data_IF_128825397330
#
_entry.id   IF_128825397330
#
_cell.length_a   1.000
_cell.length_b   1.000
_cell.length_c   1.000
_cell.angle_alpha   90.00
_cell.angle_beta   90.00
_cell.angle_gamma   90.00
#
_symmetry.space_group_name_H-M   'P 1'
#
loop_
_entity.id
_entity.type
_entity.pdbx_description
1 polymer ?
#
# COMPACT_ATOMS: atom_id res chain seq x y z
N UNK A 1 -13.45 19.27 -26.45
CA UNK A 1 -14.00 18.34 -26.50
C UNK A 1 -12.51 17.46 -25.57
N UNK A 2 -12.75 17.03 -24.52
CA UNK A 2 -11.83 16.42 -23.84
C UNK A 2 -11.65 14.68 -24.92
N UNK A 3 -10.36 14.86 -24.92
CA UNK A 3 -9.82 12.98 -25.17
C UNK A 3 -10.85 11.98 -24.76
N UNK A 4 -10.88 10.95 -25.52
CA UNK A 4 -11.81 9.71 -25.02
C UNK A 4 -10.46 8.34 -24.70
N UNK A 5 -10.24 8.09 -23.26
CA UNK A 5 -9.62 6.97 -23.17
C UNK A 5 -9.40 5.53 -24.03
N UNK A 6 -11.39 5.66 -24.10
CA UNK A 6 -11.76 4.12 -24.87
C UNK A 6 -10.63 3.71 -26.15
N UNK A 7 -10.40 2.62 -25.86
CA UNK A 7 -9.72 1.61 -26.90
C UNK A 7 -8.11 1.79 -27.03
N UNK A 8 -7.94 2.89 -25.65
CA UNK A 8 -6.32 3.27 -25.66
C UNK A 8 -5.42 2.26 -24.56
N UNK A 9 -4.18 2.12 -24.88
CA UNK A 9 -3.42 1.36 -23.96
C UNK A 9 -3.74 2.16 -22.07
N UNK A 10 -3.70 3.26 -22.46
CA UNK A 10 -3.85 4.33 -21.00
C UNK A 10 -5.42 3.69 -20.42
N UNK A 11 -6.41 3.64 -21.21
CA UNK A 11 -7.70 2.66 -20.90
C UNK A 11 -7.12 1.09 -19.76
N UNK A 12 -6.38 0.40 -20.68
CA UNK A 12 -6.05 -0.63 -19.86
C UNK A 12 -5.07 -0.94 -19.08
N UNK A 13 -4.32 -0.11 -18.98
CA UNK A 13 -3.58 0.60 -17.93
C UNK A 13 -4.62 0.85 -16.23
N UNK A 14 -5.20 1.92 -16.82
CA UNK A 14 -6.14 2.51 -15.60
C UNK A 14 -6.88 0.84 -15.06
N UNK A 15 -7.54 0.72 -15.51
CA UNK A 15 -8.09 -0.62 -15.42
C UNK A 15 -7.11 -1.55 -15.02
N UNK A 16 -5.84 -2.13 -15.04
CA UNK A 16 -5.36 -3.23 -14.50
C UNK A 16 -4.82 -2.40 -13.44
N UNK A 17 -4.36 -1.00 -13.35
CA UNK A 17 -4.34 -0.58 -11.65
C UNK A 17 -5.16 -0.72 -10.87
N UNK A 18 -6.57 -0.20 -11.08
CA UNK A 18 -7.77 -0.32 -10.79
C UNK A 18 -7.75 -1.95 -9.46
N UNK A 19 -7.54 -2.96 -10.85
CA UNK A 19 -7.67 -4.04 -10.58
C UNK A 19 -6.22 -4.55 -9.33
N UNK A 20 -5.01 -4.16 -9.59
CA UNK A 20 -4.23 -4.33 -8.73
C UNK A 20 -4.50 -3.83 -7.21
N UNK A 21 -4.80 -1.93 -7.27
CA UNK A 21 -5.30 -1.59 -6.08
C UNK A 21 -6.46 -2.47 -5.12
N UNK A 22 -7.25 -3.19 -5.95
CA UNK A 22 -8.11 -3.43 -5.56
C UNK A 22 -7.77 -4.86 -4.62
N UNK A 23 -7.17 -5.18 -5.41
CA UNK A 23 -6.46 -6.61 -4.47
C UNK A 23 -5.40 -6.42 -3.64
N UNK A 24 -4.22 -5.40 -3.41
CA UNK A 24 -3.80 -5.35 -2.76
C UNK A 24 -4.85 -4.67 -1.23
N UNK A 25 -5.75 -3.59 -1.38
CA UNK A 25 -6.74 -3.42 -0.32
C UNK A 25 -6.79 -4.52 0.71
N UNK A 26 -7.62 -5.49 -0.07
CA UNK A 26 -8.00 -6.69 0.37
C UNK A 26 -7.17 -7.47 1.33
N UNK A 27 -5.66 -7.80 0.24
CA UNK A 27 -4.77 -7.90 1.22
C UNK A 27 -4.24 -7.29 2.17
N UNK A 28 -4.26 -6.68 2.12
CA UNK A 28 -3.81 -5.74 3.48
C UNK A 28 -4.43 -5.69 4.72
N UNK A 29 -5.87 -5.98 4.36
CA UNK A 29 -6.96 -6.32 5.17
C UNK A 29 -6.45 -7.31 6.09
N UNK A 30 -6.34 -8.52 4.97
CA UNK A 30 -5.95 -9.77 5.61
C UNK A 30 -4.83 -9.63 6.24
N UNK A 31 -3.64 -9.08 6.17
CA UNK A 31 -2.24 -8.80 6.95
C UNK A 31 -2.91 -8.03 8.21
N UNK A 32 -3.42 -7.17 8.01
CA UNK A 32 -3.98 -6.23 9.35
C UNK A 32 -4.43 -7.27 9.95
N UNK A 33 -5.23 -8.18 9.97
CA UNK A 33 -5.96 -8.95 10.86
C UNK A 33 -4.43 -10.28 11.23
N UNK A 34 -3.74 -10.76 10.58
CA UNK A 34 -2.39 -11.45 11.36
C UNK A 34 -2.02 -10.59 12.09
N UNK A 35 -0.92 -9.13 11.61
CA UNK A 35 -0.51 -8.68 12.73
C UNK A 35 -0.96 -8.40 13.82
N UNK A 36 -2.56 -8.26 13.92
CA UNK A 36 -3.32 -7.60 15.37
C UNK A 36 -3.07 -9.23 16.49
N UNK A 37 -3.09 -10.32 15.77
CA UNK A 37 -3.36 -11.66 16.35
C UNK A 37 -1.86 -12.26 16.79
N UNK A 38 -0.79 -11.67 15.97
CA UNK A 38 0.57 -12.12 16.58
C UNK A 38 0.43 -10.43 17.54
N UNK A 39 -0.34 -9.87 17.80
CA UNK A 39 0.06 -8.58 18.74
C UNK A 39 0.62 -7.42 17.90
N UNK A 40 1.02 -7.50 17.18
CA UNK A 40 1.45 -5.62 16.55
C UNK A 40 0.49 -5.09 15.96
N UNK A 41 0.12 -4.32 17.16
CA UNK A 41 -1.73 -3.92 16.69
C UNK A 41 -0.95 -2.08 15.82
N UNK A 42 0.50 -1.61 16.11
CA UNK A 42 0.80 -0.79 15.56
C UNK A 42 0.92 -0.94 13.46
N UNK A 43 1.26 -2.13 13.70
CA UNK A 43 1.54 -2.78 12.39
C UNK A 43 0.50 -3.43 11.54
N UNK A 44 -0.84 -3.62 12.36
CA UNK A 44 -1.83 -3.64 12.37
C UNK A 44 -3.06 -2.36 11.11
N UNK A 45 -3.05 -1.65 12.28
CA UNK A 45 -3.27 -0.32 12.10
C UNK A 45 -2.39 0.32 10.85
N UNK A 46 -1.23 -0.07 10.68
CA UNK A 46 -0.89 0.68 9.34
C UNK A 46 -1.15 -0.14 8.12
N UNK A 47 -1.60 -1.30 8.08
CA UNK A 47 -1.82 -1.93 6.97
C UNK A 47 -3.52 -1.49 6.86
N UNK A 48 -4.37 -1.60 7.84
CA UNK A 48 -5.65 -0.93 7.78
C UNK A 48 -5.44 0.17 7.32
N UNK A 49 -4.68 1.71 7.37
CA UNK A 49 -4.65 2.93 6.90
C UNK A 49 -4.01 2.74 5.34
N UNK A 50 -2.71 1.91 5.20
CA UNK A 50 -3.22 1.48 3.68
C UNK A 50 -3.92 1.09 2.92
N UNK A 51 -4.71 -0.03 3.63
CA UNK A 51 -5.70 -0.38 3.01
C UNK A 51 -6.83 0.31 2.50
N UNK A 52 -6.98 1.19 3.29
CA UNK A 52 -8.14 2.51 2.84
C UNK A 52 -7.53 3.45 1.88
N UNK A 53 -5.96 3.63 1.73
CA UNK A 53 -5.14 4.57 1.08
C UNK A 53 -5.60 3.99 -0.06
N UNK A 54 -5.19 2.62 -0.98
CA UNK A 54 -5.78 1.80 -1.90
C UNK A 54 -6.87 1.70 -2.54
N UNK A 55 -7.67 1.91 -1.60
CA UNK A 55 -9.02 2.00 -1.55
C UNK A 55 -9.26 3.43 -2.77
N UNK A 56 -8.45 4.56 -2.23
CA UNK A 56 -8.88 6.25 -3.10
C UNK A 56 -7.74 5.92 -4.01
N UNK A 57 -6.54 5.25 -4.34
CA UNK A 57 -5.86 5.37 -5.79
C UNK A 57 -6.67 4.32 -6.66
N UNK A 58 -7.21 3.51 -6.72
CA UNK A 58 -8.70 2.60 -7.45
C UNK A 58 -9.59 3.30 -7.72
N UNK A 59 -10.15 4.59 -6.51
CA UNK A 59 -11.26 5.17 -7.11
C UNK A 59 -10.52 6.49 -7.74
N UNK A 60 -9.48 6.74 -7.87
CA UNK A 60 -8.59 7.88 -8.95
C UNK A 60 -8.64 7.16 -10.04
N UNK A 61 -7.90 5.72 -10.18
CA UNK A 61 -8.21 5.59 -11.39
C UNK A 61 -9.12 5.27 -11.92
N UNK A 62 -10.67 4.99 -11.53
CA UNK A 62 -11.71 4.17 -12.05
C UNK A 62 -12.72 5.50 -12.62
N UNK A 63 -11.95 6.98 -12.05
CA UNK A 63 -12.85 8.15 -12.31
C UNK A 63 -12.45 8.48 -13.26
N UNK A 64 -11.37 7.88 -14.42
CA UNK A 64 -11.23 8.15 -15.69
C UNK A 64 -11.60 7.04 -16.70
N UNK A 65 -11.80 6.07 -16.19
CA UNK A 65 -12.85 5.12 -16.96
C UNK A 65 -13.86 5.22 -17.47
N UNK A 66 -14.61 5.38 -19.20
CA UNK A 66 -15.57 5.69 -19.54
C UNK A 66 -17.06 4.68 -19.31
N UNK A 67 -16.65 3.38 -18.71
CA UNK A 67 -17.58 2.58 -18.91
C UNK A 67 -17.69 1.74 -19.90
N UNK A 68 -18.47 1.01 -19.72
CA UNK A 68 -18.38 -0.92 -20.97
C UNK A 68 -17.81 -1.94 -20.21
N UNK A 69 -17.34 -2.73 -21.20
CA UNK A 69 -16.21 -4.05 -20.67
C UNK A 69 -15.41 -3.62 -21.17
N UNK A 70 -14.02 -3.81 -20.43
CA UNK A 70 -12.85 -3.82 -21.24
C UNK A 70 -11.95 -5.22 -21.10
N UNK A 71 -11.34 -5.56 -21.77
CA UNK A 71 -10.48 -6.94 -21.77
C UNK A 71 -9.17 -6.41 -21.27
N UNK A 72 -8.34 -7.17 -20.17
CA UNK A 72 -7.50 -6.50 -19.82
C UNK A 72 -6.48 -7.99 -19.18
N UNK A 73 -5.28 -8.81 -19.50
CA UNK A 73 -4.60 -9.29 -18.74
C UNK A 73 -3.27 -8.72 -18.39
N UNK A 74 -3.21 -9.19 -16.86
CA UNK A 74 -2.21 -8.87 -15.87
C UNK A 74 -2.23 -10.18 -15.02
N UNK A 75 -1.15 -9.98 -14.00
CA UNK A 75 -0.53 -10.53 -13.37
C UNK A 75 -0.70 -10.19 -11.92
N UNK A 76 -1.33 -10.63 -11.09
CA UNK A 76 -1.54 -10.07 -9.14
C UNK A 76 -0.76 -11.29 -8.49
N UNK A 77 -0.11 -11.13 -7.04
CA UNK A 77 0.02 -11.88 -6.01
C UNK A 77 -0.94 -13.13 -6.13
N UNK A 78 -0.73 -14.16 -6.23
CA UNK A 78 -1.46 -15.45 -6.16
C UNK A 78 -1.80 -16.21 -4.18
N UNK A 79 -1.01 -15.39 -3.63
CA UNK A 79 -1.42 -15.30 -1.90
C UNK A 79 0.39 -15.71 -1.68
N UNK A 80 0.37 -16.09 -0.54
CA UNK A 80 -0.01 -16.34 0.89
C UNK A 80 -0.62 -15.25 1.67
N UNK A 81 -1.49 -15.75 2.62
CA UNK A 81 -1.19 -15.41 4.20
C UNK A 81 -0.38 -15.82 4.66
N UNK A 82 0.73 -14.72 4.89
CA UNK A 82 1.79 -15.76 5.97
C UNK A 82 1.93 -14.78 7.42
N UNK A 83 3.01 -14.83 8.00
CA UNK A 83 3.41 -14.03 9.17
C UNK A 83 3.78 -12.63 8.90
N UNK A 84 3.38 -12.10 10.37
CA UNK A 84 3.36 -10.42 10.40
C UNK A 84 4.98 -9.90 9.38
N UNK A 85 5.62 -10.64 9.84
CA UNK A 85 7.29 -10.51 8.57
C UNK A 85 6.98 -10.73 7.30
N UNK A 86 6.33 -12.30 6.90
CA UNK A 86 6.40 -12.53 5.50
C UNK A 86 4.95 -11.42 4.63
N UNK A 87 3.94 -11.01 5.22
CA UNK A 87 3.49 -10.17 4.81
C UNK A 87 3.46 -9.02 4.65
N UNK A 88 4.42 -8.22 5.17
CA UNK A 88 5.24 -6.85 5.12
C UNK A 88 6.19 -6.78 3.88
N UNK A 89 6.82 -7.98 4.00
CA UNK A 89 7.80 -8.40 2.69
C UNK A 89 7.29 -8.55 1.54
N UNK A 90 5.82 -9.68 1.70
CA UNK A 90 5.29 -9.36 0.16
C UNK A 90 4.30 -8.07 -0.01
N UNK A 91 4.32 -6.96 1.12
CA UNK A 91 3.84 -5.58 0.55
C UNK A 91 4.64 -4.78 0.28
N UNK A 92 5.73 -4.78 0.83
CA UNK A 92 6.76 -3.70 0.52
C UNK A 92 7.48 -4.26 -0.78
N UNK A 93 7.53 -5.31 -1.79
CA UNK A 93 8.04 -6.09 -3.24
C UNK A 93 6.38 -5.33 -3.66
N UNK A 94 5.47 -5.57 -3.50
CA UNK A 94 4.55 -4.79 -4.38
C UNK A 94 4.67 -3.38 -4.64
N UNK A 95 4.20 -2.57 -3.55
CA UNK A 95 4.67 -1.11 -3.69
C UNK A 95 6.07 -0.29 -4.60
N UNK A 96 7.04 -1.69 -3.95
CA UNK A 96 8.39 -1.34 -4.64
C UNK A 96 8.05 -1.55 -6.56
N UNK A 97 7.70 -2.38 -6.36
CA UNK A 97 7.37 -2.41 -7.95
C UNK A 97 6.80 -1.25 -8.73
N UNK A 98 4.71 -0.96 -8.10
CA UNK A 98 4.25 -0.15 -8.26
C UNK A 98 5.35 1.46 -8.71
N UNK A 99 5.90 1.55 -7.54
CA UNK A 99 6.62 3.23 -7.80
C UNK A 99 7.41 3.04 -8.93
N UNK A 100 8.35 2.07 -8.76
CA UNK A 100 9.87 1.95 -9.50
C UNK A 100 9.46 1.71 -10.86
N UNK A 101 8.62 0.56 -10.95
CA UNK A 101 8.68 0.03 -12.80
C UNK A 101 7.11 0.97 -13.16
N UNK A 102 5.75 -0.17 -12.53
CA UNK A 102 4.80 0.11 -13.53
C UNK A 102 4.06 1.50 -13.82
N UNK A 103 3.67 2.19 -12.49
CA UNK A 103 3.15 3.68 -12.51
C UNK A 103 4.15 4.23 -13.32
N UNK A 104 5.32 4.30 -13.17
CA UNK A 104 6.22 5.71 -14.35
C UNK A 104 5.97 5.18 -15.72
N UNK A 105 6.11 3.64 -15.84
CA UNK A 105 5.49 3.42 -17.48
C UNK A 105 4.20 3.94 -17.88
N UNK A 106 3.21 3.29 -17.14
CA UNK A 106 1.67 4.22 -17.10
C UNK A 106 1.97 5.71 -17.50
N UNK A 107 2.39 6.09 -16.52
CA UNK A 107 2.29 7.57 -16.94
C UNK A 107 3.21 7.89 -17.95
N UNK A 108 4.25 7.55 -18.37
CA UNK A 108 4.82 7.57 -20.28
C UNK A 108 3.97 7.27 -21.06
N UNK A 109 3.58 6.24 -20.84
CA UNK A 109 2.39 6.24 -21.98
C UNK A 109 1.00 6.93 -22.10
N UNK A 110 0.55 7.49 -20.88
CA UNK A 110 -0.44 8.36 -20.66
C UNK A 110 -0.08 9.64 -21.40
N UNK A 111 1.66 10.52 -21.53
CA UNK A 111 1.59 11.38 -22.10
C UNK A 111 1.72 11.24 -23.63
N UNK A 112 2.67 10.22 -24.32
CA UNK A 112 2.24 9.64 -25.22
C UNK A 112 1.00 9.53 -26.20
N UNK A 113 0.15 9.14 -25.16
CA UNK A 113 -1.20 9.08 -25.68
C UNK A 113 -2.28 10.43 -25.76
N UNK A 114 -1.22 11.61 -25.21
CA UNK A 114 -1.80 12.49 -24.74
C UNK A 114 -3.17 12.95 -23.55
N UNK A 115 -3.14 12.37 -22.67
CA UNK A 115 -3.49 12.12 -21.48
C UNK A 115 -2.27 12.81 -20.50
N UNK A 116 -1.87 14.09 -20.30
CA UNK A 116 -0.79 14.72 -19.84
C UNK A 116 -1.68 14.45 -17.70
N UNK A 117 -2.98 14.90 -17.69
CA UNK A 117 -3.60 14.36 -16.34
C UNK A 117 -3.45 13.11 -15.87
N UNK A 118 -3.61 11.96 -16.47
CA UNK A 118 -3.63 10.86 -16.54
C UNK A 118 -1.85 10.77 -15.69
N UNK A 119 -0.97 11.08 -16.75
CA UNK A 119 0.33 10.79 -16.77
C UNK A 119 0.58 11.42 -15.14
N UNK A 120 0.10 12.88 -14.58
CA UNK A 120 0.46 13.34 -13.43
C UNK A 120 0.00 12.43 -12.29
N UNK A 121 -1.12 12.14 -12.20
CA UNK A 121 -1.80 11.12 -11.77
C UNK A 121 -1.13 10.57 -11.10
N UNK A 122 -0.59 9.24 -12.25
CA UNK A 122 0.48 8.10 -12.36
C UNK A 122 1.58 8.76 -11.07
N UNK A 123 2.30 9.61 -11.48
CA UNK A 123 3.64 9.96 -11.24
C UNK A 123 3.10 10.58 -9.63
N UNK A 124 2.16 10.67 -9.48
CA UNK A 124 1.81 11.45 -7.71
C UNK A 124 1.46 10.10 -6.98
N UNK A 125 0.56 8.96 -7.52
CA UNK A 125 0.49 7.96 -6.89
C UNK A 125 2.04 7.19 -6.96
N UNK A 126 2.78 7.06 -7.22
CA UNK A 126 4.14 6.44 -7.54
C UNK A 126 4.67 7.13 -6.50
N UNK A 127 5.13 8.45 -5.60
CA UNK A 127 5.51 9.33 -4.65
C UNK A 127 4.14 8.34 -3.10
N UNK A 128 3.30 8.24 -3.48
CA UNK A 128 2.53 7.59 -2.43
C UNK A 128 2.79 6.31 -1.87
N UNK A 129 3.06 5.51 -2.92
CA UNK A 129 3.78 3.98 -2.98
C UNK A 129 4.90 4.13 -2.40
N UNK A 130 6.34 4.72 -3.10
CA UNK A 130 7.15 4.50 -2.57
C UNK A 130 7.20 5.14 -0.69
N UNK A 131 6.46 6.24 -0.52
CA UNK A 131 5.97 6.32 0.94
C UNK A 131 5.82 4.84 2.08
N UNK A 132 4.79 4.03 1.60
CA UNK A 132 4.02 2.20 1.83
C UNK A 132 5.18 1.58 1.58
N UNK A 133 5.89 1.62 1.03
CA UNK A 133 7.18 0.89 0.94
C UNK A 133 8.05 0.98 2.31
N UNK A 134 8.65 2.21 2.47
CA UNK A 134 9.19 3.04 3.37
C UNK A 134 9.04 2.76 4.92
N UNK A 135 7.44 2.72 4.87
CA UNK A 135 7.30 2.10 6.20
C UNK A 135 7.19 1.02 6.09
N UNK A 136 6.81 0.02 5.18
CA UNK A 136 6.90 -1.62 5.30
C UNK A 136 8.52 -1.70 5.52
N UNK A 137 8.93 -1.30 5.18
CA UNK A 137 10.28 -1.60 5.46
C UNK A 137 11.28 -1.64 6.91
N UNK A 138 10.74 0.09 6.95
CA UNK A 138 10.91 0.21 8.85
C UNK A 138 10.50 -0.82 9.30
N UNK A 139 9.25 -1.73 9.66
CA UNK A 139 8.72 -2.55 10.26
C UNK A 139 8.94 -3.57 10.26
N UNK A 140 9.81 -4.11 8.95
CA UNK A 140 10.17 -5.22 8.78
C UNK A 140 11.98 -5.39 9.81
N UNK A 141 12.36 -4.38 9.59
CA UNK A 141 13.61 -4.14 10.56
C UNK A 141 13.78 -3.92 11.73
N UNK A 142 12.41 -3.61 12.32
CA UNK A 142 11.90 -3.43 13.67
C UNK A 142 11.94 -4.73 14.23
N UNK A 143 11.22 -5.81 13.42
CA UNK A 143 11.03 -7.19 13.66
C UNK A 143 11.84 -7.68 13.57
N UNK A 144 12.78 -7.66 12.99
CA UNK A 144 14.23 -8.72 12.56
C UNK A 144 15.75 -8.38 13.66
N UNK A 145 15.49 -7.36 13.92
CA UNK A 145 16.35 -6.41 15.00
C UNK A 145 15.57 -6.55 16.54
N UNK A 146 14.13 -6.87 16.38
CA UNK A 146 13.67 -7.35 17.98
C UNK A 146 13.36 -5.44 18.56
N UNK A 147 13.43 -5.05 17.75
CA UNK A 147 13.46 -3.58 18.29
C UNK A 147 11.28 -3.31 17.89
N UNK A 148 10.61 -3.66 18.20
CA UNK A 148 9.23 -3.17 17.94
C UNK A 148 8.84 -2.97 19.08
N UNK A 149 8.93 -3.56 20.27
CA UNK A 149 8.70 -3.24 21.82
C UNK A 149 9.86 -3.08 22.19
N UNK A 150 11.22 -2.83 22.29
CA UNK A 150 12.12 -2.17 22.71
C UNK A 150 13.19 -1.49 21.81
N UNK A 151 13.66 -0.44 22.93
CA UNK A 151 14.73 0.69 21.85
C UNK A 151 15.72 0.73 22.75
N UNK A 152 17.06 1.01 21.94
CA UNK A 152 18.26 1.70 23.20
C UNK A 152 17.86 2.43 23.83
N UNK A 153 17.44 3.85 23.39
CA UNK A 153 16.80 4.88 24.16
C UNK A 153 15.73 4.58 24.84
N UNK A 154 15.89 5.74 26.06
CA UNK A 154 14.25 5.63 26.18
C UNK A 154 12.99 6.73 25.05
N UNK A 155 12.16 6.05 25.22
CA UNK A 155 10.71 6.67 23.78
C UNK A 155 9.46 6.44 24.54
N UNK A 156 8.72 7.60 23.89
CA UNK A 156 7.32 7.45 24.18
C UNK A 156 6.60 6.53 23.77
N UNK A 157 5.88 5.45 24.28
CA UNK A 157 5.16 4.22 23.97
C UNK A 157 3.36 4.79 24.32
N UNK A 158 2.68 4.46 23.59
CA UNK A 158 1.48 4.39 23.50
C UNK A 158 0.36 3.45 23.46
N UNK A 159 -0.03 3.34 24.56
CA UNK A 159 -1.49 2.30 24.32
C UNK A 159 -2.63 2.28 22.95
N UNK A 160 -2.21 1.59 21.80
CA UNK A 160 -3.35 1.73 20.97
C UNK A 160 -4.81 1.65 21.08
N UNK A 161 -5.08 0.99 22.52
CA UNK A 161 -6.80 0.56 23.24
C UNK A 161 -6.65 1.73 23.65
N UNK A 162 -6.52 2.21 24.92
CA UNK A 162 -6.77 3.14 25.54
C UNK A 162 -5.60 4.41 25.67
N UNK A 163 -4.97 4.74 25.03
CA UNK A 163 -4.38 5.92 25.08
C UNK A 163 -3.35 6.04 25.91
N UNK A 164 -3.12 5.29 27.19
CA UNK A 164 -1.93 5.22 28.27
C UNK A 164 -0.73 5.56 27.57
N UNK A 165 0.29 6.65 27.82
CA UNK A 165 1.53 7.18 27.87
C UNK A 165 2.78 6.11 28.76
N UNK A 166 3.84 6.17 28.37
CA UNK A 166 4.26 5.46 29.30
C UNK A 166 5.80 5.60 28.53
N UNK A 167 6.92 6.03 29.40
CA UNK A 167 8.60 6.70 28.96
C UNK A 167 9.22 5.60 29.31
N UNK A 168 10.36 4.37 28.30
CA UNK A 168 11.20 4.04 28.86
C UNK A 168 11.85 3.44 27.44
N UNK A 169 12.85 2.47 27.80
CA UNK A 169 13.45 1.69 26.90
C UNK A 169 12.56 0.38 25.92
N UNK A 170 11.57 -0.23 26.91
CA UNK A 170 10.72 -1.23 26.69
C UNK A 170 9.17 -0.88 26.55
N UNK A 171 8.49 -1.51 26.00
CA UNK A 171 6.75 -0.97 26.32
C UNK A 171 6.60 -2.23 27.20
N UNK A 172 5.45 -1.19 27.97
CA UNK A 172 4.95 -2.43 29.57
C UNK A 172 4.33 -3.77 28.86
N UNK A 173 4.40 -4.52 29.37
CA UNK A 173 3.85 -5.86 29.41
C UNK A 173 2.53 -6.03 29.18
N UNK A 174 1.48 -5.08 30.15
CA UNK A 174 0.65 -5.30 30.51
C UNK A 174 -0.15 -3.34 30.44
N UNK A 175 -0.61 -3.44 29.81
CA UNK A 175 -1.65 -1.64 30.64
C UNK A 175 -2.05 -2.09 31.80
N UNK A 176 -1.68 -0.79 32.48
CA UNK A 176 -2.70 -0.59 33.77
C UNK A 176 -3.95 0.07 33.86
#
# INVERSE_FOLDING_TARGET
MAKSVKGTQTEKNLLTSFAGESQARMRYTYFASVAKKEGYEQIAAIFTETADQEKEHAKRMFKWLEGGMVEITASYPAGVIGTTLENLQEAAAGEHEEWSLDYPKFADIADEEGFPEIALMYRNIAIAEKGHEERYRAFIQNIETASVFAKEGEVVWQCRNCGFIYTGKEAPQVCP
#
